data_IF_728023481860
#
_entry.id   IF_728023481860
#
_cell.length_a   1.000
_cell.length_b   1.000
_cell.length_c   1.000
_cell.angle_alpha   90.00
_cell.angle_beta   90.00
_cell.angle_gamma   90.00
#
_symmetry.space_group_name_H-M   'P 1'
#
loop_
_entity.id
_entity.type
_entity.pdbx_description
1 polymer ?
#
# COMPACT_ATOMS: atom_id res chain seq x y z
N UNK A 1 8.99 -12.24 -18.14
CA UNK A 1 8.72 -11.64 -17.18
C UNK A 1 6.90 -11.55 -17.13
N UNK A 2 6.23 -11.87 -16.00
CA UNK A 2 4.78 -12.05 -16.04
C UNK A 2 4.48 -11.18 -14.92
N UNK A 3 3.81 -10.09 -15.13
CA UNK A 3 3.31 -9.41 -14.10
C UNK A 3 1.96 -10.01 -13.62
N UNK A 4 1.54 -10.66 -12.26
CA UNK A 4 0.27 -10.34 -11.75
C UNK A 4 -0.32 -9.51 -11.14
N UNK A 5 -1.54 -9.14 -11.39
CA UNK A 5 -2.52 -8.49 -10.40
C UNK A 5 -3.35 -9.05 -9.15
N UNK A 6 -3.29 -8.99 -8.09
CA UNK A 6 -3.60 -9.80 -7.05
C UNK A 6 -4.11 -8.62 -5.84
N UNK A 7 -5.34 -9.15 -5.51
CA UNK A 7 -5.74 -8.71 -4.55
C UNK A 7 -4.38 -8.29 -3.01
N UNK A 8 -4.22 -6.91 -2.24
CA UNK A 8 -3.44 -6.63 -1.33
C UNK A 8 -3.83 -7.55 0.48
N UNK A 9 -3.18 -8.52 0.39
CA UNK A 9 -2.97 -9.19 1.74
C UNK A 9 -2.83 -8.41 2.87
N UNK A 10 -3.42 -8.63 4.08
CA UNK A 10 -2.49 -7.76 5.46
C UNK A 10 -1.06 -7.91 5.74
N UNK A 11 -0.52 -8.81 5.10
CA UNK A 11 0.73 -9.50 5.00
C UNK A 11 1.67 -8.44 4.11
N UNK A 12 1.43 -7.92 3.15
CA UNK A 12 1.72 -6.98 2.39
C UNK A 12 2.32 -5.29 2.73
N UNK A 13 1.83 -5.31 4.09
CA UNK A 13 1.55 -4.04 4.48
C UNK A 13 3.09 -3.23 3.92
N UNK A 14 4.40 -3.75 4.47
CA UNK A 14 5.69 -3.55 4.40
C UNK A 14 5.96 -2.98 3.16
N UNK A 15 5.95 -3.80 1.98
CA UNK A 15 6.39 -3.78 0.92
C UNK A 15 5.11 -2.20 0.49
N UNK A 16 3.88 -2.47 0.68
CA UNK A 16 3.48 -1.13 0.29
C UNK A 16 3.50 -0.08 0.84
N UNK A 17 3.83 0.04 2.56
CA UNK A 17 4.73 1.52 2.81
C UNK A 17 6.17 1.58 2.47
N UNK A 18 7.09 0.64 2.03
CA UNK A 18 7.91 1.20 1.17
C UNK A 18 7.85 2.02 -0.58
N UNK A 19 6.68 1.08 -1.06
CA UNK A 19 6.35 2.33 -1.92
C UNK A 19 5.91 3.55 -1.34
N UNK A 20 5.34 3.73 -0.24
CA UNK A 20 4.74 5.08 -0.23
C UNK A 20 5.94 5.79 0.19
N UNK A 21 6.81 5.41 0.91
CA UNK A 21 8.18 5.82 1.23
C UNK A 21 8.86 6.73 0.29
N UNK A 22 8.70 6.21 -0.98
CA UNK A 22 9.52 6.57 -2.18
C UNK A 22 9.05 8.10 -2.43
N UNK A 23 10.18 8.89 -2.42
CA UNK A 23 10.50 10.30 -3.24
C UNK A 23 9.30 10.79 -4.18
N UNK A 24 9.37 9.57 -5.24
CA UNK A 24 8.53 9.64 -6.48
C UNK A 24 7.24 9.77 -6.24
N UNK A 25 7.26 8.21 -4.87
CA UNK A 25 5.50 8.42 -5.10
C UNK A 25 4.85 9.76 -4.14
N UNK A 26 5.49 10.10 -3.12
CA UNK A 26 5.19 10.72 -2.44
C UNK A 26 4.69 12.56 -3.33
N UNK A 27 5.94 13.04 -4.44
CA UNK A 27 6.39 14.07 -4.67
C UNK A 27 4.76 14.46 -5.54
N UNK A 28 4.44 15.68 -5.36
CA UNK A 28 2.82 16.11 -5.82
C UNK A 28 1.96 15.50 -4.99
N UNK A 29 1.33 14.89 -4.25
CA UNK A 29 0.63 14.68 -3.28
C UNK A 29 0.56 14.77 -1.82
N UNK A 30 -0.19 15.22 -1.62
CA UNK A 30 -0.92 15.38 0.09
C UNK A 30 -0.68 14.28 1.33
N UNK A 31 -0.01 13.09 0.65
CA UNK A 31 0.86 12.13 1.18
C UNK A 31 1.39 12.76 2.82
N UNK A 32 1.36 11.90 3.81
CA UNK A 32 2.09 12.10 5.21
C UNK A 32 3.36 11.63 5.01
N UNK A 33 4.68 12.12 5.25
CA UNK A 33 5.81 11.66 5.01
C UNK A 33 5.89 10.51 6.20
N UNK A 34 6.93 9.48 5.77
CA UNK A 34 7.47 8.29 6.87
C UNK A 34 6.15 7.70 7.60
N UNK A 35 5.43 6.94 6.36
CA UNK A 35 4.09 6.76 7.06
C UNK A 35 4.04 5.44 7.68
N UNK A 36 3.35 5.09 8.72
CA UNK A 36 3.31 4.28 10.11
C UNK A 36 2.84 2.69 9.10
N UNK A 37 4.20 1.81 9.19
CA UNK A 37 3.78 0.25 9.35
C UNK A 37 2.50 -0.18 9.82
N UNK A 38 2.01 -0.07 10.99
CA UNK A 38 1.29 -0.51 11.69
C UNK A 38 -0.42 -0.15 10.79
N UNK A 39 -0.54 1.78 10.69
CA UNK A 39 -1.21 2.01 9.90
C UNK A 39 -1.61 1.39 8.38
N UNK A 40 -0.56 1.05 7.69
CA UNK A 40 -0.66 0.12 6.33
C UNK A 40 -1.36 -1.09 7.12
N UNK A 41 -0.71 -1.44 7.82
CA UNK A 41 -1.41 -3.07 8.32
C UNK A 41 -2.72 -3.29 8.39
N UNK A 42 -3.06 -2.43 9.54
CA UNK A 42 -4.41 -2.23 9.81
C UNK A 42 -5.53 -1.77 8.73
N UNK A 43 -5.23 -0.69 7.75
CA UNK A 43 -5.92 -0.53 6.50
C UNK A 43 -6.13 -1.85 5.56
N UNK A 44 -4.81 -2.30 4.97
CA UNK A 44 -4.74 -3.34 4.58
C UNK A 44 -5.78 -4.87 5.41
N UNK A 45 -6.09 -4.63 6.67
CA UNK A 45 -6.94 -5.88 7.16
C UNK A 45 -7.90 -5.07 7.24
N UNK A 46 -8.66 -4.01 7.09
CA UNK A 46 -9.67 -3.44 7.76
C UNK A 46 -10.43 -2.90 6.18
N UNK A 47 -10.39 -3.45 4.90
CA UNK A 47 -10.55 -3.09 3.51
C UNK A 47 -12.33 -2.97 4.06
N UNK A 48 -12.51 -1.62 3.87
CA UNK A 48 -14.50 -1.20 3.42
C UNK A 48 -15.03 -2.02 2.45
N UNK A 49 -16.37 -2.36 3.06
CA UNK A 49 -17.23 -2.50 1.52
C UNK A 49 -17.05 -1.82 0.34
N UNK A 50 -16.69 -2.11 -0.79
CA UNK A 50 -16.29 -1.29 -1.72
C UNK A 50 -15.16 -0.86 -2.22
N UNK A 51 -14.19 -0.28 -1.44
CA UNK A 51 -12.92 -0.32 -1.59
C UNK A 51 -11.64 -1.39 -1.99
N UNK A 52 -11.46 -1.88 -3.07
CA UNK A 52 -9.74 -2.43 -3.42
C UNK A 52 -8.80 -1.67 -3.29
N UNK A 53 -7.61 -2.59 -2.84
CA UNK A 53 -5.90 -2.53 -2.76
C UNK A 53 -5.33 -3.29 -3.57
N UNK A 54 -4.96 -3.35 -4.88
CA UNK A 54 -4.45 -4.06 -5.23
C UNK A 54 -2.47 -4.11 -5.33
N UNK A 55 -2.06 -5.09 -6.20
CA UNK A 55 -0.96 -5.19 -5.79
C UNK A 55 -0.37 -5.65 -7.79
N UNK A 56 1.00 -5.09 -7.80
CA UNK A 56 1.34 -6.53 -9.39
C UNK A 56 3.08 -6.51 -8.39
N UNK A 57 2.68 -7.85 -8.89
CA UNK A 57 3.97 -8.50 -8.27
C UNK A 57 4.85 -9.54 -9.92
#
# INVERSE_FOLDING_TARGET
MSIVIRHAEPGDFEAVQGIFEAPEAIAGTLQVPFPSAEAWRKLLAEQQPGGKILLAT
#
